data_IF_546784043437
#
_entry.id   IF_546784043437
#
_cell.length_a   1.000
_cell.length_b   1.000
_cell.length_c   1.000
_cell.angle_alpha   90.00
_cell.angle_beta   90.00
_cell.angle_gamma   90.00
#
_symmetry.space_group_name_H-M   'P 1'
#
loop_
_entity.id
_entity.type
_entity.pdbx_description
1 polymer ?
#
# COMPACT_ATOMS: atom_id res chain seq x y z
N UNK A 1 18.59 8.09 12.09
CA UNK A 1 18.34 6.26 11.85
C UNK A 1 17.15 5.81 12.44
N UNK A 2 16.25 5.97 13.26
CA UNK A 2 15.68 5.35 13.94
C UNK A 2 14.12 5.12 13.17
N UNK A 3 14.27 6.08 11.97
CA UNK A 3 12.92 6.56 11.04
C UNK A 3 13.39 4.89 9.81
N UNK A 4 14.92 5.21 9.10
CA UNK A 4 15.20 4.26 8.34
C UNK A 4 14.80 3.22 8.02
N UNK A 5 15.01 2.88 9.58
CA UNK A 5 15.22 1.24 10.05
C UNK A 5 12.94 0.63 9.82
N UNK A 6 13.23 1.40 10.37
CA UNK A 6 11.55 1.51 10.69
C UNK A 6 10.38 1.51 9.45
N UNK A 7 10.84 2.59 7.95
CA UNK A 7 10.75 2.27 7.03
C UNK A 7 10.73 1.34 6.38
N UNK A 8 12.23 0.59 6.89
CA UNK A 8 12.45 -0.37 5.47
C UNK A 8 11.87 -1.92 5.96
N UNK A 9 11.84 -2.01 7.20
CA UNK A 9 11.27 -3.17 7.83
C UNK A 9 9.44 -3.17 7.54
N UNK A 10 8.96 -1.90 7.88
CA UNK A 10 7.76 -1.99 6.64
C UNK A 10 7.23 -2.28 5.45
N UNK A 11 8.44 -1.57 5.17
CA UNK A 11 8.48 -2.30 3.54
C UNK A 11 8.75 -3.52 3.03
N UNK A 12 9.33 -4.41 3.93
CA UNK A 12 9.72 -5.66 4.02
C UNK A 12 8.68 -6.54 4.33
N UNK A 13 7.70 -6.05 5.32
CA UNK A 13 6.43 -6.42 5.75
C UNK A 13 5.30 -6.62 4.87
N UNK A 14 5.21 -5.43 4.20
CA UNK A 14 4.19 -5.26 2.86
C UNK A 14 4.65 -5.91 1.77
N UNK A 15 6.01 -6.28 1.25
CA UNK A 15 6.39 -7.19 0.30
C UNK A 15 6.29 -8.83 0.61
N UNK A 16 6.20 -9.00 1.97
CA UNK A 16 5.78 -10.39 2.76
C UNK A 16 4.25 -10.59 2.43
N UNK A 17 3.75 -9.77 2.83
CA UNK A 17 2.04 -9.90 2.63
C UNK A 17 1.69 -10.29 0.93
N UNK A 18 2.74 -9.39 0.40
CA UNK A 18 2.11 -9.85 -1.20
C UNK A 18 2.69 -10.84 -1.80
N UNK A 19 3.68 -11.69 -1.43
CA UNK A 19 4.08 -12.56 -2.03
C UNK A 19 3.76 -14.10 -1.30
N UNK A 20 3.18 -13.82 0.45
CA UNK A 20 2.72 -14.84 1.00
C UNK A 20 1.43 -15.04 1.45
N UNK A 21 0.98 -14.13 1.77
CA UNK A 21 -0.56 -13.75 2.32
C UNK A 21 -1.64 -13.61 1.04
N UNK A 22 -1.31 -13.59 -0.34
CA UNK A 22 -2.59 -13.19 -1.29
C UNK A 22 -2.84 -12.16 -1.08
N UNK A 23 -2.61 -11.61 -0.53
CA UNK A 23 -3.59 -10.49 -0.23
C UNK A 23 -4.04 -9.83 -1.75
N UNK A 24 -5.56 -9.40 -2.11
CA UNK A 24 -5.84 -8.99 -2.92
C UNK A 24 -4.91 -7.47 -3.41
N UNK A 25 -4.88 -7.84 -4.67
CA UNK A 25 -3.86 -6.63 -5.09
C UNK A 25 -4.50 -5.23 -4.76
N UNK A 26 -5.78 -5.11 -4.68
CA UNK A 26 -6.70 -3.78 -4.05
C UNK A 26 -6.49 -3.38 -2.47
N UNK A 27 -6.50 -4.07 -1.69
CA UNK A 27 -6.42 -3.91 -0.41
C UNK A 27 -4.76 -3.05 0.29
N UNK A 28 -3.72 -4.01 -1.03
CA UNK A 28 -2.32 -3.20 -0.78
C UNK A 28 -2.46 -2.31 -1.05
N UNK A 29 -3.10 -1.46 -2.56
CA UNK A 29 -2.97 -0.16 -2.87
C UNK A 29 -3.81 0.70 -1.88
N UNK A 30 -4.96 -0.02 -1.02
CA UNK A 30 -5.50 0.85 0.13
C UNK A 30 -4.83 1.30 1.09
N UNK A 31 -4.19 0.35 1.12
CA UNK A 31 -2.45 -0.06 2.84
C UNK A 31 -1.31 1.13 2.36
N UNK A 32 -1.21 1.14 1.48
CA UNK A 32 -0.24 2.42 0.24
C UNK A 32 -0.96 4.04 0.28
N UNK A 33 -2.30 3.89 -0.15
CA UNK A 33 -2.82 5.65 -0.20
C UNK A 33 -3.09 5.75 1.34
N UNK A 34 -3.14 5.18 2.32
CA UNK A 34 -3.21 5.22 4.00
C UNK A 34 -1.89 4.90 4.76
N UNK A 35 -0.75 5.42 3.91
CA UNK A 35 0.19 5.48 4.79
C UNK A 35 0.57 6.76 5.35
N UNK A 36 1.55 6.78 6.41
CA UNK A 36 1.95 7.60 7.79
C UNK A 36 2.45 8.95 7.45
N UNK A 37 2.21 8.77 6.08
CA UNK A 37 3.31 9.80 4.85
C UNK A 37 2.86 11.31 5.21
N UNK A 38 3.54 12.32 5.51
CA UNK A 38 2.81 13.88 5.33
C UNK A 38 2.28 14.69 4.22
N UNK A 39 2.32 13.38 2.80
CA UNK A 39 1.63 14.05 2.03
C UNK A 39 0.29 13.42 1.92
N UNK A 40 -0.27 13.33 1.04
CA UNK A 40 -1.85 12.47 0.51
C UNK A 40 -0.95 11.48 -0.18
N UNK A 41 -2.68 10.16 -0.44
CA UNK A 41 -2.15 9.64 -1.98
C UNK A 41 -2.09 10.18 -2.90
N UNK A 42 -1.12 9.69 -4.08
CA UNK A 42 -0.69 9.73 -4.90
C UNK A 42 -2.12 9.62 -5.99
N UNK A 43 -2.53 10.00 -7.15
CA UNK A 43 -3.64 10.40 -8.18
C UNK A 43 -4.18 8.96 -8.24
N UNK A 44 -2.81 8.08 -8.69
CA UNK A 44 -2.11 7.30 -9.48
C UNK A 44 -2.99 5.68 -8.01
N UNK A 45 -2.91 5.86 -7.36
CA UNK A 45 -3.00 4.81 -6.15
C UNK A 45 -4.84 4.97 -6.18
N UNK A 46 -5.05 6.42 -5.86
CA UNK A 46 -6.75 6.66 -6.00
C UNK A 46 -7.47 5.98 -7.26
N UNK A 47 -7.04 6.21 -8.32
CA UNK A 47 -7.27 5.63 -9.59
C UNK A 47 -7.40 4.65 -9.62
N UNK A 48 -6.43 3.50 -9.55
CA UNK A 48 -6.62 2.40 -9.10
C UNK A 48 -7.91 1.88 -8.25
N UNK A 49 -7.75 2.33 -7.43
CA UNK A 49 -9.01 2.11 -6.20
C UNK A 49 -10.32 2.29 -6.84
N UNK A 50 -10.18 3.42 -7.44
CA UNK A 50 -11.67 3.43 -8.10
C UNK A 50 -12.13 2.89 -9.04
N UNK A 51 -10.92 2.46 -9.99
CA UNK A 51 -11.28 1.31 -10.74
C UNK A 51 -11.96 0.06 -11.01
N UNK A 52 -10.88 -0.51 -9.31
CA UNK A 52 -11.33 -2.10 -8.29
C UNK A 52 -12.76 -1.88 -8.17
N UNK A 53 -13.35 -0.46 -7.83
CA UNK A 53 -14.81 -0.39 -7.34
C UNK A 53 -16.07 -0.87 -8.50
N UNK A 54 -15.34 -0.39 -9.76
CA UNK A 54 -16.10 -0.56 -10.99
C UNK A 54 -16.54 -2.68 -11.58
N UNK A 55 -15.44 -3.04 -11.03
CA UNK A 55 -16.01 -4.52 -11.28
C UNK A 55 -16.83 -4.87 -10.50
N UNK A 56 -18.05 -5.67 -11.73
CA UNK A 56 -18.58 -6.25 -10.91
C UNK A 56 -18.76 -8.08 -10.45
#
# INVERSE_FOLDING_TARGET
>A
MKKVIGQTVRDLKREVNKKVLKVPGIEQKVLDATSNEPWGPHGTLLADIAQATRNP
#
